data_IF_699971018923
#
_entry.id   IF_699971018923
#
_cell.length_a   1.000
_cell.length_b   1.000
_cell.length_c   1.000
_cell.angle_alpha   90.00
_cell.angle_beta   90.00
_cell.angle_gamma   90.00
#
_symmetry.space_group_name_H-M   'P 1'
#
loop_
_entity.id
_entity.type
_entity.pdbx_description
1 polymer ?
#
# COMPACT_ATOMS: atom_id res chain seq x y z
N UNK A 1 -15.24 11.89 20.23
CA UNK A 1 -14.69 12.60 20.73
C UNK A 1 -13.18 12.63 20.78
N UNK A 2 -12.59 12.15 20.08
CA UNK A 2 -11.06 11.71 20.71
C UNK A 2 -9.64 11.22 19.58
N UNK A 3 -10.24 11.56 18.28
CA UNK A 3 -9.89 11.52 16.81
C UNK A 3 -8.62 12.58 16.88
N UNK A 4 -8.63 13.27 17.17
CA UNK A 4 -8.19 15.24 16.48
C UNK A 4 -6.98 15.19 17.24
N UNK A 5 -6.30 14.68 17.88
CA UNK A 5 -5.14 14.91 18.58
C UNK A 5 -3.97 14.84 18.61
N UNK A 6 -3.45 14.36 17.11
CA UNK A 6 -2.58 13.31 16.28
C UNK A 6 -2.00 14.06 15.60
N UNK A 7 -1.93 14.88 14.86
CA UNK A 7 -1.45 15.72 13.93
C UNK A 7 -0.29 16.67 14.03
N UNK A 8 0.54 15.95 13.91
CA UNK A 8 1.99 17.29 14.41
C UNK A 8 2.68 17.27 12.82
N UNK A 9 2.42 18.33 12.18
CA UNK A 9 2.75 18.98 11.16
C UNK A 9 4.35 18.63 10.50
N UNK A 10 4.53 18.06 10.08
CA UNK A 10 6.22 18.18 9.22
C UNK A 10 6.47 19.76 8.55
N UNK A 11 7.36 20.66 9.26
CA UNK A 11 7.93 21.36 8.90
C UNK A 11 8.49 21.09 7.76
N UNK A 12 8.99 21.67 6.27
CA UNK A 12 10.01 21.41 5.41
C UNK A 12 11.50 22.29 6.02
N UNK A 13 12.25 21.32 6.50
CA UNK A 13 13.79 22.16 6.89
C UNK A 13 13.99 22.60 5.32
N UNK A 14 15.04 24.35 5.57
CA UNK A 14 15.40 24.86 4.49
C UNK A 14 16.86 24.36 4.40
N UNK A 15 17.51 24.72 3.52
CA UNK A 15 18.73 24.08 2.69
C UNK A 15 20.06 24.12 3.58
N UNK A 16 20.01 25.14 4.73
CA UNK A 16 21.21 25.02 5.68
C UNK A 16 20.87 24.52 7.16
N UNK A 17 19.88 23.72 7.42
CA UNK A 17 19.07 22.92 8.44
C UNK A 17 20.36 21.95 8.49
N UNK A 18 21.28 21.44 9.57
CA UNK A 18 21.92 20.03 9.81
C UNK A 18 20.78 18.65 9.99
N UNK A 19 21.47 18.22 8.97
CA UNK A 19 20.62 17.16 8.21
C UNK A 19 20.16 16.33 9.85
N UNK A 20 18.95 15.85 10.05
CA UNK A 20 18.12 15.14 11.39
C UNK A 20 19.60 13.66 11.92
N UNK A 21 19.71 13.75 12.53
CA UNK A 21 20.54 12.83 13.25
C UNK A 21 19.74 11.21 13.02
N UNK A 22 20.07 10.31 12.53
CA UNK A 22 18.95 8.83 12.14
C UNK A 22 18.48 8.39 13.59
N UNK A 23 18.50 9.14 14.61
CA UNK A 23 18.07 8.74 16.00
C UNK A 23 16.49 9.04 15.69
N UNK A 24 15.88 7.71 15.89
CA UNK A 24 14.27 7.83 15.83
C UNK A 24 13.92 9.19 17.10
N UNK A 25 13.38 10.14 16.35
CA UNK A 25 13.00 11.18 17.14
C UNK A 25 11.91 10.27 18.45
N UNK A 26 12.32 11.52 20.28
CA UNK A 26 11.25 10.88 21.16
C UNK A 26 10.35 10.76 20.90
N UNK A 27 9.39 9.97 20.90
CA UNK A 27 7.82 9.97 21.28
C UNK A 27 7.12 10.12 20.18
N UNK A 28 8.00 9.00 18.67
CA UNK A 28 7.55 8.35 17.94
C UNK A 28 6.90 6.85 17.93
N UNK A 29 5.99 6.20 17.26
CA UNK A 29 6.07 5.16 17.69
C UNK A 29 6.76 4.56 16.89
N UNK A 30 7.70 3.39 17.17
CA UNK A 30 8.40 2.34 16.09
C UNK A 30 7.72 1.49 15.23
N UNK A 31 8.24 1.40 14.45
CA UNK A 31 7.91 0.78 13.45
C UNK A 31 8.84 -0.74 12.91
N UNK A 32 8.37 -1.84 13.46
CA UNK A 32 9.12 -2.94 13.26
C UNK A 32 9.23 -3.60 12.25
N UNK A 33 10.44 -3.35 11.50
CA UNK A 33 10.80 -4.22 10.42
C UNK A 33 11.42 -5.67 10.70
N UNK A 34 10.59 -6.43 9.98
CA UNK A 34 11.17 -8.17 10.33
C UNK A 34 12.19 -8.46 8.88
N UNK A 35 13.52 -8.66 9.26
CA UNK A 35 14.36 -9.47 8.46
C UNK A 35 14.12 -10.59 7.78
N UNK A 36 13.85 -10.77 6.29
CA UNK A 36 13.31 -12.14 5.85
C UNK A 36 14.78 -13.04 5.71
N UNK A 37 16.24 -12.42 6.23
CA UNK A 37 16.98 -13.20 5.50
C UNK A 37 16.59 -14.45 5.91
N UNK A 38 17.11 -15.28 5.43
CA UNK A 38 17.00 -16.93 5.21
C UNK A 38 15.86 -17.52 5.90
N UNK A 39 14.57 -16.61 5.93
CA UNK A 39 13.26 -17.20 5.86
C UNK A 39 13.18 -18.25 5.93
N UNK A 40 12.59 -19.09 5.95
CA UNK A 40 12.29 -20.85 5.70
C UNK A 40 10.93 -20.58 4.24
N UNK A 41 9.70 -19.32 4.96
CA UNK A 41 8.82 -19.11 3.67
C UNK A 41 9.74 -18.42 2.65
N UNK A 42 10.88 -17.75 2.41
CA UNK A 42 11.09 -16.86 1.63
C UNK A 42 10.63 -16.92 0.14
N UNK A 43 11.26 -18.14 -0.34
CA UNK A 43 11.41 -18.66 -1.44
C UNK A 43 9.70 -18.45 -1.80
N UNK A 44 9.12 -19.46 -1.21
CA UNK A 44 7.45 -19.46 -1.59
C UNK A 44 6.36 -18.14 -1.42
N UNK A 45 6.63 -17.36 -0.86
CA UNK A 45 6.05 -16.20 -0.79
C UNK A 45 6.92 -15.44 -1.85
N UNK A 46 8.22 -15.42 -2.04
CA UNK A 46 8.53 -14.49 -3.98
C UNK A 46 8.33 -15.43 -4.69
N UNK A 47 7.41 -16.47 -4.85
CA UNK A 47 7.17 -17.62 -5.84
C UNK A 47 5.39 -17.27 -6.15
N UNK A 48 4.91 -16.87 -4.70
CA UNK A 48 3.38 -16.33 -4.52
C UNK A 48 3.40 -14.89 -5.54
N UNK A 49 4.38 -14.08 -4.84
CA UNK A 49 4.25 -12.41 -5.03
C UNK A 49 4.47 -12.70 -6.66
N UNK A 50 5.92 -13.67 -7.38
CA UNK A 50 5.61 -13.28 -8.96
C UNK A 50 4.60 -13.87 -10.02
N UNK A 51 4.12 -14.85 -8.82
CA UNK A 51 2.89 -15.86 -9.60
C UNK A 51 1.81 -14.47 -9.75
N UNK A 52 1.51 -13.67 -8.65
CA UNK A 52 0.30 -12.88 -8.21
C UNK A 52 -0.11 -11.44 -8.87
N UNK A 53 0.93 -10.99 -9.04
CA UNK A 53 1.94 -9.78 -9.47
C UNK A 53 1.40 -9.53 -10.67
N UNK A 54 1.68 -10.38 -11.96
CA UNK A 54 0.66 -10.31 -12.91
C UNK A 54 -1.12 -9.81 -13.12
N UNK A 55 -1.71 -10.58 -12.24
CA UNK A 55 -2.87 -10.86 -11.80
C UNK A 55 -3.31 -9.60 -11.31
N UNK A 56 -2.64 -8.97 -10.07
CA UNK A 56 -2.91 -7.80 -9.65
C UNK A 56 -2.72 -6.70 -10.54
N UNK A 57 -1.95 -6.63 -11.04
CA UNK A 57 -1.26 -5.32 -12.22
C UNK A 57 -2.44 -5.36 -12.83
N UNK A 58 -3.50 -6.41 -13.87
CA UNK A 58 -4.44 -5.94 -14.28
C UNK A 58 -5.33 -5.39 -14.26
N UNK A 59 -5.75 -6.00 -12.69
CA UNK A 59 -7.04 -4.64 -11.72
C UNK A 59 -6.39 -3.63 -11.19
N UNK A 60 -5.26 -3.37 -10.64
CA UNK A 60 -4.40 -2.10 -10.30
C UNK A 60 -4.47 -1.17 -10.93
N UNK A 61 -4.51 -0.97 -12.27
CA UNK A 61 -4.25 -0.14 -13.30
C UNK A 61 -4.97 1.29 -13.18
N UNK A 62 -6.37 1.36 -12.32
CA UNK A 62 -6.87 2.26 -12.64
C UNK A 62 -7.68 2.74 -10.83
N UNK A 63 -6.81 1.87 -10.00
CA UNK A 63 -7.39 2.33 -8.51
C UNK A 63 -6.02 2.11 -7.42
N UNK A 64 -4.78 1.97 -8.43
CA UNK A 64 -3.04 2.16 -7.56
C UNK A 64 -2.44 3.43 -8.31
N UNK A 65 -1.61 3.84 -7.44
CA UNK A 65 -0.45 5.15 -7.71
C UNK A 65 0.76 4.44 -7.73
N UNK A 66 1.40 4.36 -8.18
CA UNK A 66 2.64 3.90 -8.50
C UNK A 66 4.17 5.07 -8.37
N UNK A 67 3.34 6.34 -9.27
CA UNK A 67 4.41 7.42 -8.90
C UNK A 67 3.78 8.76 -8.90
N UNK A 68 4.57 9.23 -7.66
CA UNK A 68 3.70 10.37 -7.23
C UNK A 68 3.93 11.22 -8.49
N UNK A 69 4.81 11.74 -8.92
CA UNK A 69 4.83 12.26 -10.45
C UNK A 69 3.58 12.37 -11.43
N UNK A 70 3.22 10.94 -11.46
CA UNK A 70 1.67 10.22 -12.62
C UNK A 70 0.71 11.54 -11.39
N UNK A 71 0.52 10.68 -10.39
CA UNK A 71 -0.45 11.21 -9.45
C UNK A 71 -0.15 12.54 -9.59
N UNK A 72 0.55 13.94 -9.68
CA UNK A 72 0.40 15.29 -9.82
C UNK A 72 -0.13 15.77 -11.31
N UNK A 73 0.74 14.75 -12.22
CA UNK A 73 -0.06 15.17 -13.55
C UNK A 73 -1.78 15.07 -13.66
N UNK A 74 -2.33 13.28 -12.96
CA UNK A 74 -3.51 13.43 -13.20
C UNK A 74 -4.01 14.30 -11.99
N UNK A 75 -3.96 14.54 -11.05
CA UNK A 75 -4.37 15.67 -10.61
C UNK A 75 -4.87 17.07 -11.07
N UNK A 76 -3.63 17.43 -11.78
CA UNK A 76 -3.63 19.15 -13.03
C UNK A 76 -4.66 18.76 -14.09
N UNK A 77 -4.69 17.38 -14.49
CA UNK A 77 -5.56 17.25 -15.86
C UNK A 77 -6.81 17.14 -15.06
N UNK A 78 -7.64 16.18 -14.17
CA UNK A 78 -8.24 16.24 -13.45
C UNK A 78 -9.08 17.81 -12.93
N UNK A 79 -8.03 18.98 -12.86
CA UNK A 79 -8.51 20.37 -11.75
C UNK A 79 -9.05 21.18 -12.88
N UNK A 80 -8.32 20.86 -14.00
CA UNK A 80 -8.57 21.75 -15.12
C UNK A 80 -10.19 21.77 -15.53
N UNK A 81 -11.15 20.72 -15.50
CA UNK A 81 -12.08 20.05 -15.98
C UNK A 81 -13.08 20.12 -14.86
N UNK A 82 -12.65 20.18 -13.56
CA UNK A 82 -14.01 19.53 -12.43
C UNK A 82 -13.38 20.33 -11.40
N UNK A 83 -12.40 21.23 -11.16
CA UNK A 83 -12.57 22.39 -9.88
C UNK A 83 -13.07 23.27 -10.27
N UNK A 84 -13.76 23.22 -8.94
CA UNK A 84 -14.96 24.54 -8.91
C UNK A 84 -13.96 26.10 -7.86
N UNK A 85 -15.04 26.62 -7.26
CA UNK A 85 -14.42 27.35 -5.68
C UNK A 85 -14.76 27.02 -5.13
N UNK A 86 -15.80 26.26 -5.21
CA UNK A 86 -16.41 25.38 -3.59
C UNK A 86 -15.64 23.57 -3.63
N UNK A 87 -14.82 23.60 -4.39
CA UNK A 87 -14.11 22.38 -4.18
C UNK A 87 -13.43 22.02 -2.87
N UNK A 88 -13.35 21.30 -2.16
CA UNK A 88 -12.68 21.24 -0.92
C UNK A 88 -11.58 19.80 -0.75
N UNK A 89 -10.69 20.37 -0.45
CA UNK A 89 -9.35 19.37 -0.63
C UNK A 89 -9.49 18.76 1.28
N UNK A 90 -9.59 17.10 1.34
CA UNK A 90 -9.37 16.35 2.21
C UNK A 90 -7.83 15.16 2.47
N UNK A 91 -7.58 15.46 3.03
CA UNK A 91 -6.28 14.70 3.26
C UNK A 91 -6.69 13.94 4.30
N UNK A 92 -6.33 12.24 3.96
CA UNK A 92 -6.66 11.36 4.78
C UNK A 92 -5.86 10.66 5.09
N UNK A 93 -5.49 9.88 6.67
CA UNK A 93 -3.82 9.35 6.59
C UNK A 93 -4.18 7.93 7.06
N UNK A 94 -3.64 6.87 6.57
CA UNK A 94 -3.77 5.57 7.62
C UNK A 94 -3.45 5.49 8.08
N UNK A 95 -3.18 4.99 9.68
CA UNK A 95 -2.09 4.69 10.46
C UNK A 95 -2.08 3.20 10.99
N UNK A 96 -1.18 2.95 11.10
CA UNK A 96 -0.77 1.48 10.70
C UNK A 96 -1.18 0.11 9.94
N UNK A 97 -1.14 0.59 8.68
CA UNK A 97 -1.64 0.45 7.60
C UNK A 97 -1.60 -1.82 7.34
N UNK A 98 -0.09 -2.14 7.99
CA UNK A 98 0.31 -3.44 7.50
C UNK A 98 -0.10 -3.55 8.30
N UNK A 99 -0.02 -3.74 9.86
CA UNK A 99 -0.24 -4.48 11.08
C UNK A 99 -2.00 -4.32 11.16
N UNK A 100 -2.32 -3.57 10.85
CA UNK A 100 -3.89 -3.24 10.10
C UNK A 100 -4.72 -4.38 9.33
N UNK A 101 -4.38 -4.86 8.84
CA UNK A 101 -4.92 -5.78 8.09
C UNK A 101 -5.05 -7.12 8.45
N UNK A 102 -6.43 -7.15 8.88
CA UNK A 102 -6.33 -9.11 9.40
C UNK A 102 -6.33 -9.85 8.16
N UNK A 103 -5.28 -11.15 8.63
CA UNK A 103 -4.97 -11.70 7.70
C UNK A 103 -6.06 -12.60 6.56
N UNK A 104 -7.05 -13.37 7.48
CA UNK A 104 -8.50 -13.38 6.52
C UNK A 104 -9.24 -13.03 5.91
N UNK A 105 -9.02 -11.32 5.69
CA UNK A 105 -9.45 -10.55 4.94
C UNK A 105 -8.22 -10.47 4.03
N UNK A 106 -6.88 -10.24 4.02
CA UNK A 106 -5.87 -10.47 2.97
C UNK A 106 -6.58 -12.03 2.14
N UNK A 107 -6.47 -12.88 2.74
CA UNK A 107 -6.78 -13.78 2.40
C UNK A 107 -8.22 -14.26 0.83
N UNK A 108 -9.14 -13.58 2.03
CA UNK A 108 -10.43 -13.25 1.32
C UNK A 108 -10.47 -12.68 0.12
N UNK A 109 -9.97 -11.27 0.01
CA UNK A 109 -9.44 -10.47 -0.61
C UNK A 109 -9.03 -11.01 -1.84
N UNK A 110 -8.01 -12.07 -1.59
CA UNK A 110 -7.36 -12.45 -2.84
C UNK A 110 -8.17 -13.53 -3.57
N UNK A 111 -9.31 -14.19 -2.97
CA UNK A 111 -9.95 -14.89 -3.33
C UNK A 111 -10.69 -14.57 -4.46
N UNK A 112 -11.27 -13.06 -3.77
CA UNK A 112 -11.90 -12.41 -4.43
C UNK A 112 -11.60 -11.99 -6.24
N UNK A 113 -10.31 -11.54 -5.63
CA UNK A 113 -9.87 -11.08 -7.02
C UNK A 113 -9.50 -11.88 -7.85
N UNK A 114 -9.50 -13.25 -7.46
CA UNK A 114 -8.97 -14.46 -8.74
C UNK A 114 -10.12 -14.63 -9.10
N UNK A 115 -11.52 -14.99 -8.47
CA UNK A 115 -12.91 -15.39 -8.91
C UNK A 115 -13.40 -14.27 -9.36
N UNK A 116 -13.11 -13.19 -9.29
CA UNK A 116 -13.56 -11.62 -10.33
C UNK A 116 -13.15 -11.88 -11.70
N UNK A 117 -11.32 -12.92 -11.84
CA UNK A 117 -10.44 -12.78 -12.87
C UNK A 117 -11.10 -14.50 -13.96
N UNK A 118 -11.69 -15.17 -13.23
CA UNK A 118 -12.85 -16.40 -13.47
C UNK A 118 -11.73 -17.28 -14.00
N UNK A 119 -10.35 -16.92 -13.11
CA UNK A 119 -9.34 -17.93 -13.51
C UNK A 119 -9.59 -19.79 -12.20
N UNK A 120 -9.17 -20.45 -13.09
CA UNK A 120 -9.62 -22.06 -12.74
C UNK A 120 -8.05 -22.01 -12.10
N UNK A 121 -6.89 -22.14 -13.02
CA UNK A 121 -5.67 -21.82 -12.55
C UNK A 121 -4.61 -20.96 -12.77
N UNK A 122 -3.50 -21.08 -12.20
CA UNK A 122 -2.42 -19.58 -12.67
C UNK A 122 -1.14 -20.53 -12.31
N UNK A 123 -0.17 -20.60 -13.04
CA UNK A 123 1.05 -21.02 -13.03
C UNK A 123 0.89 -22.76 -12.65
N UNK A 124 0.36 -22.94 -13.26
CA UNK A 124 0.11 -24.59 -13.17
C UNK A 124 -0.23 -24.51 -12.12
N UNK A 125 -0.79 -24.01 -10.81
CA UNK A 125 -1.14 -24.20 -9.55
C UNK A 125 -2.96 -23.92 -9.87
N UNK A 126 -3.67 -25.00 -9.04
CA UNK A 126 -5.02 -24.65 -8.66
C UNK A 126 -5.39 -23.39 -7.98
N UNK A 127 -6.45 -22.78 -8.24
CA UNK A 127 -6.42 -21.73 -7.32
C UNK A 127 -6.59 -21.85 -5.34
N UNK A 128 -7.45 -22.95 -5.48
CA UNK A 128 -7.64 -23.92 -3.97
C UNK A 128 -6.40 -23.90 -3.06
N UNK A 129 -5.11 -24.51 -3.93
CA UNK A 129 -3.95 -24.62 -3.72
C UNK A 129 -2.40 -23.22 -3.43
N UNK A 130 -3.51 -22.20 -4.41
CA UNK A 130 -2.82 -20.69 -4.05
C UNK A 130 -3.63 -20.10 -2.80
N UNK A 131 -4.30 -20.33 -2.17
CA UNK A 131 -5.61 -19.84 -1.29
C UNK A 131 -4.60 -20.58 0.28
N UNK A 132 -4.47 -22.04 -0.17
CA UNK A 132 -3.81 -22.62 1.15
C UNK A 132 -2.53 -22.35 1.38
N UNK A 133 -1.20 -21.61 0.40
CA UNK A 133 -0.44 -21.07 0.55
C UNK A 133 -0.27 -19.85 1.21
N UNK A 134 -1.37 -19.15 0.81
CA UNK A 134 -1.53 -18.00 1.14
C UNK A 134 -2.35 -17.41 3.16
#
# INVERSE_FOLDING_TARGET
MEYMDKTQAYQCLGTNDPLPDLAHKPGTPLHPIVSGFKHPTIKISKFLDELLQPLFDKMATKTVINSGFELVKQLQQWSRINMRQETLFCTIDVMDLYTMVPQTKGVLSLKKMLDHLQLKQTGGLKIETIIRLS
#
